data_IF_524938162686
#
_entry.id   IF_524938162686
#
_cell.length_a   1.000
_cell.length_b   1.000
_cell.length_c   1.000
_cell.angle_alpha   90.00
_cell.angle_beta   90.00
_cell.angle_gamma   90.00
#
_symmetry.space_group_name_H-M   'P 1'
#
loop_
_entity.id
_entity.type
_entity.pdbx_description
1 polymer ?
#
# COMPACT_ATOMS: atom_id res chain seq x y z
N UNK A 1 -16.71 15.03 -6.37
CA UNK A 1 -15.32 14.25 -5.49
C UNK A 1 -15.19 12.83 -6.36
N UNK A 2 -13.71 13.42 -6.89
CA UNK A 2 -12.99 11.94 -8.06
C UNK A 2 -12.20 11.76 -7.42
N UNK A 3 -11.68 10.66 -7.16
CA UNK A 3 -10.37 9.80 -6.71
C UNK A 3 -9.52 10.18 -7.76
N UNK A 4 -8.93 10.71 -7.80
CA UNK A 4 -7.56 10.53 -8.65
C UNK A 4 -6.54 9.65 -8.62
N UNK A 5 -6.52 8.25 -9.66
CA UNK A 5 -5.65 7.08 -9.72
C UNK A 5 -4.35 7.65 -10.51
N UNK A 6 -3.61 7.67 -10.15
CA UNK A 6 -2.52 8.21 -10.52
C UNK A 6 -0.91 6.46 -10.60
N UNK A 7 -1.29 5.46 -9.83
CA UNK A 7 0.06 4.55 -9.99
C UNK A 7 -0.51 3.72 -11.40
N UNK A 8 -1.55 3.20 -11.80
CA UNK A 8 -1.90 2.40 -12.54
C UNK A 8 -2.37 2.94 -13.65
N UNK A 9 -2.07 2.05 -14.95
CA UNK A 9 -2.80 2.37 -16.14
C UNK A 9 -3.76 1.06 -16.75
N UNK A 10 -5.27 1.90 -16.41
CA UNK A 10 -5.98 1.00 -16.90
C UNK A 10 -6.29 1.09 -18.30
N UNK A 11 -5.84 0.17 -18.94
CA UNK A 11 -6.18 -0.13 -20.56
C UNK A 11 -7.53 -0.18 -20.47
N UNK A 12 -8.15 -0.37 -21.70
CA UNK A 12 -9.55 -0.58 -22.05
C UNK A 12 -9.81 -2.41 -21.59
N UNK A 13 -8.67 -2.97 -21.69
CA UNK A 13 -8.95 -4.79 -21.31
C UNK A 13 -8.39 -5.00 -19.67
N UNK A 14 -8.06 -4.21 -19.30
CA UNK A 14 -7.63 -4.53 -17.87
C UNK A 14 -8.41 -3.64 -16.45
N UNK A 15 -8.78 -4.66 -16.28
CA UNK A 15 -9.50 -4.44 -14.85
C UNK A 15 -8.89 -4.59 -13.86
N UNK A 16 -8.25 -3.47 -12.58
CA UNK A 16 -6.85 -3.71 -11.46
C UNK A 16 -7.94 -4.00 -10.38
N UNK A 17 -7.87 -4.60 -9.29
CA UNK A 17 -9.10 -4.41 -8.47
C UNK A 17 -8.32 -4.06 -7.14
N UNK A 18 -8.33 -3.23 -6.04
CA UNK A 18 -8.18 -2.99 -5.15
C UNK A 18 -7.55 -3.93 -4.41
N UNK A 19 -7.38 -4.23 -3.28
CA UNK A 19 -6.43 -5.24 -2.55
C UNK A 19 -7.23 -4.64 -0.86
N UNK A 20 -6.53 -3.46 -0.45
CA UNK A 20 -7.11 -2.46 0.55
C UNK A 20 -6.82 -1.44 0.14
N UNK A 21 -8.46 -0.36 1.21
CA UNK A 21 -7.91 1.19 1.40
C UNK A 21 -8.62 1.46 2.02
N UNK A 22 -7.50 1.74 3.01
CA UNK A 22 -6.96 2.62 4.68
C UNK A 22 -7.10 4.15 5.16
N UNK A 23 -7.81 4.46 5.38
CA UNK A 23 -7.78 6.11 6.04
C UNK A 23 -7.48 5.89 7.50
N UNK A 24 -6.45 7.08 7.44
CA UNK A 24 -5.96 7.00 8.90
C UNK A 24 -7.20 7.86 9.42
N UNK A 25 -7.83 7.65 10.00
CA UNK A 25 -8.57 8.68 10.98
C UNK A 25 -7.95 9.98 12.13
N UNK A 26 -6.92 9.52 12.99
CA UNK A 26 -6.21 10.11 13.76
C UNK A 26 -5.89 12.04 13.34
N UNK A 27 -5.41 12.59 14.24
CA UNK A 27 -4.48 13.86 13.92
C UNK A 27 -3.47 13.77 13.05
N UNK A 28 -3.71 14.31 11.71
CA UNK A 28 -2.31 14.66 11.09
C UNK A 28 -1.55 15.86 10.56
N UNK A 29 -0.53 15.92 10.46
CA UNK A 29 -0.08 17.37 9.51
C UNK A 29 -0.96 17.34 8.41
N UNK A 30 -1.39 18.85 7.73
CA UNK A 30 -1.95 18.57 6.42
C UNK A 30 -0.93 18.02 4.92
N UNK A 31 -0.30 17.80 5.50
CA UNK A 31 0.79 18.09 4.10
C UNK A 31 1.30 15.80 4.32
N UNK A 32 1.13 15.50 4.99
CA UNK A 32 1.07 13.86 5.85
C UNK A 32 -0.19 13.49 4.82
N UNK A 33 0.59 12.41 4.12
CA UNK A 33 -0.83 11.26 3.22
C UNK A 33 -1.38 10.65 4.87
N UNK A 34 -2.37 10.26 4.63
CA UNK A 34 -3.27 9.90 5.23
C UNK A 34 -4.56 8.46 4.54
N UNK A 35 -4.21 8.81 3.35
CA UNK A 35 -5.28 7.76 2.65
C UNK A 35 -4.67 6.86 1.84
N UNK A 36 -4.45 5.79 1.70
CA UNK A 36 -3.65 4.65 1.08
C UNK A 36 -4.29 3.60 0.22
N UNK A 37 -4.39 3.73 -1.03
CA UNK A 37 -4.91 2.62 -1.79
C UNK A 37 -3.58 1.29 -2.56
N UNK A 38 -4.43 0.47 -2.25
CA UNK A 38 -3.12 -0.73 -2.64
C UNK A 38 -4.15 -1.39 -3.68
N UNK A 39 -3.42 -1.92 -4.67
CA UNK A 39 -3.97 -2.64 -5.62
C UNK A 39 -3.11 -4.17 -5.76
N UNK A 40 -4.24 -5.42 -6.55
CA UNK A 40 -3.34 -6.45 -6.13
C UNK A 40 -2.00 -7.04 -7.06
N UNK A 41 -1.87 -5.93 -7.53
CA UNK A 41 -0.47 -6.10 -8.29
C UNK A 41 0.74 -5.35 -7.44
N UNK A 42 0.06 -5.26 -5.88
CA UNK A 42 1.59 -4.40 -5.28
C UNK A 42 1.81 -3.40 -5.72
N UNK A 43 0.75 -2.67 -6.23
CA UNK A 43 1.27 -0.55 -7.02
C UNK A 43 0.36 -0.70 -5.41
N UNK A 44 1.16 0.86 -5.05
CA UNK A 44 -0.22 1.35 -3.66
C UNK A 44 0.25 3.01 -4.28
N UNK A 45 -0.64 3.88 -3.83
CA UNK A 45 -1.10 5.16 -3.92
C UNK A 45 -1.16 5.60 -2.52
N UNK A 46 -0.14 6.47 -2.08
CA UNK A 46 -0.66 7.36 -0.67
C UNK A 46 -1.07 8.63 -0.95
N UNK A 47 -1.86 9.18 -0.36
CA UNK A 47 -2.45 10.76 -0.89
C UNK A 47 -2.76 11.35 0.64
N UNK A 48 -2.71 12.53 0.47
CA UNK A 48 -3.47 13.78 1.63
C UNK A 48 -4.84 13.90 1.68
N UNK A 49 -5.68 13.23 0.62
CA UNK A 49 -7.04 13.04 0.14
C UNK A 49 -7.62 12.70 -0.98
N UNK A 50 -9.23 12.56 -1.04
CA UNK A 50 -8.64 11.79 -2.07
C UNK A 50 -9.15 12.33 -3.65
N UNK A 51 -8.63 13.94 -3.56
CA UNK A 51 -8.52 14.55 -4.53
C UNK A 51 -6.67 15.15 -4.77
N UNK A 52 -6.00 14.51 -4.26
CA UNK A 52 -4.66 14.89 -3.96
C UNK A 52 -3.60 14.21 -5.52
N UNK A 53 -3.42 15.56 -6.51
CA UNK A 53 -2.80 15.61 -7.82
C UNK A 53 -0.97 15.01 -7.25
N UNK A 54 -0.76 15.29 -6.23
CA UNK A 54 0.62 14.74 -5.89
C UNK A 54 0.52 13.35 -4.81
N UNK A 55 0.42 12.26 -5.32
CA UNK A 55 0.24 10.98 -4.72
C UNK A 55 1.53 10.50 -4.80
N UNK A 56 1.95 9.51 -3.69
CA UNK A 56 3.41 8.96 -3.12
C UNK A 56 2.81 7.33 -4.00
N UNK A 57 4.08 7.47 -5.23
CA UNK A 57 3.56 5.89 -5.43
C UNK A 57 4.80 4.43 -5.06
N UNK A 58 4.28 3.66 -4.54
CA UNK A 58 5.12 2.97 -3.95
C UNK A 58 5.06 1.74 -4.60
N UNK A 59 5.99 0.68 -4.70
CA UNK A 59 5.61 -0.46 -5.66
C UNK A 59 5.95 -2.10 -4.60
N UNK A 60 5.53 -2.50 -4.29
CA UNK A 60 5.77 -3.34 -3.50
C UNK A 60 6.44 -4.67 -3.12
N UNK A 61 6.14 -4.74 -4.73
CA UNK A 61 6.99 -6.30 -5.72
C UNK A 61 5.83 -7.46 -4.86
N UNK A 62 5.02 -7.54 -4.35
CA UNK A 62 3.90 -8.42 -3.30
C UNK A 62 2.72 -8.47 -4.09
N UNK A 63 2.22 -9.95 -3.69
CA UNK A 63 0.84 -10.26 -3.83
C UNK A 63 0.07 -10.47 -2.66
N UNK A 64 -0.84 -10.83 -2.85
CA UNK A 64 -2.17 -11.58 -1.43
C UNK A 64 -1.65 -10.37 -0.68
N UNK A 65 -2.08 -9.18 -0.82
CA UNK A 65 -1.44 -7.80 0.26
C UNK A 65 -2.72 -7.33 0.50
N UNK A 66 -2.38 -6.87 2.00
CA UNK A 66 -3.45 -5.88 2.57
C UNK A 66 -2.31 -4.93 3.04
N UNK A 67 -2.90 -3.62 3.71
CA UNK A 67 -2.11 -2.81 4.59
C UNK A 67 -3.39 -2.06 5.73
N UNK A 68 -2.37 -1.40 6.84
CA UNK A 68 -3.20 -0.78 7.73
C UNK A 68 -1.79 0.04 8.32
N UNK A 69 -2.55 0.98 8.59
CA UNK A 69 -1.81 2.59 9.53
C UNK A 69 -1.67 1.82 10.97
N UNK A 70 -0.26 2.41 11.86
CA UNK A 70 -0.27 2.05 12.95
C UNK A 70 -1.28 3.23 13.90
N UNK A 71 -0.57 3.22 15.15
CA UNK A 71 -2.04 3.93 16.12
C UNK A 71 -1.53 5.33 15.50
N UNK A 72 -0.27 5.98 15.07
CA UNK A 72 -0.05 7.53 14.92
C UNK A 72 -0.38 7.82 13.68
N UNK A 73 -0.20 6.98 12.55
CA UNK A 73 -0.17 7.51 10.76
C UNK A 73 0.92 7.69 11.05
N UNK A 74 1.76 7.14 11.66
CA UNK A 74 3.14 7.71 11.09
C UNK A 74 3.76 6.44 9.94
N UNK A 75 3.49 5.03 10.61
CA UNK A 75 3.58 3.94 9.76
C UNK A 75 2.85 3.28 8.91
N UNK A 76 2.43 2.93 7.58
CA UNK A 76 1.93 2.39 7.33
C UNK A 76 2.03 0.66 7.09
N UNK A 77 1.74 -0.52 7.66
CA UNK A 77 2.10 -1.66 6.87
C UNK A 77 1.52 -2.15 6.22
N UNK A 78 1.79 -3.59 4.86
CA UNK A 78 2.16 -3.74 4.12
C UNK A 78 2.30 -4.92 4.19
N UNK A 79 1.26 -6.52 4.35
CA UNK A 79 1.65 -7.32 4.56
C UNK A 79 0.94 -8.81 2.53
N UNK A 80 1.84 -9.15 2.46
CA UNK A 80 1.54 -10.54 1.68
C UNK A 80 2.62 -11.17 1.09
N UNK A 81 2.74 -11.59 -0.12
CA UNK A 81 3.72 -12.86 -0.25
C UNK A 81 4.60 -12.24 -1.18
N UNK A 82 5.94 -12.32 -1.00
CA UNK A 82 6.77 -11.93 -2.23
C UNK A 82 7.31 -13.19 -3.07
N UNK A 83 6.90 -13.20 -4.44
CA UNK A 83 7.51 -14.22 -5.45
C UNK A 83 8.78 -13.90 -5.57
N UNK A 84 9.95 -14.90 -5.16
CA UNK A 84 11.14 -14.98 -5.56
C UNK A 84 11.34 -16.36 -6.57
N UNK A 85 12.50 -16.55 -7.38
CA UNK A 85 12.28 -17.71 -8.35
C UNK A 85 12.69 -18.89 -7.94
N UNK A 86 13.11 -19.24 -6.54
CA UNK A 86 13.09 -19.82 -6.07
C UNK A 86 12.22 -20.53 -4.77
N UNK A 87 11.63 -19.28 -3.92
CA UNK A 87 10.88 -19.35 -2.59
C UNK A 87 9.59 -18.04 -2.97
N UNK A 88 8.49 -18.70 -2.28
CA UNK A 88 7.73 -18.10 -1.75
C UNK A 88 7.48 -17.47 -0.60
N UNK A 89 7.68 -16.29 0.42
CA UNK A 89 7.81 -16.27 1.06
C UNK A 89 6.76 -14.91 1.76
N UNK A 90 6.09 -15.13 2.92
CA UNK A 90 5.21 -13.86 3.78
C UNK A 90 6.39 -13.25 4.21
N UNK A 91 5.96 -11.77 3.82
CA UNK A 91 6.51 -10.65 4.47
C UNK A 91 5.37 -9.25 4.85
N UNK A 92 5.50 -8.83 5.66
CA UNK A 92 5.21 -7.83 6.15
C UNK A 92 6.23 -6.38 6.11
N UNK A 93 5.74 -5.58 5.24
CA UNK A 93 6.79 -4.71 4.50
C UNK A 93 6.74 -3.39 5.49
N UNK A 94 6.97 -2.46 5.96
CA UNK A 94 6.75 -1.21 6.49
C UNK A 94 7.51 -0.08 6.06
N UNK A 95 6.64 1.03 5.55
CA UNK A 95 6.34 2.24 5.01
C UNK A 95 6.49 3.31 6.18
N UNK A 96 7.05 4.29 5.92
CA UNK A 96 6.88 5.78 6.02
C UNK A 96 5.65 5.89 5.57
N UNK A 97 4.88 7.12 6.35
CA UNK A 97 3.44 7.58 5.67
C UNK A 97 3.98 8.48 4.54
N UNK A 98 5.44 8.68 4.34
CA UNK A 98 5.73 9.14 2.78
C UNK A 98 5.89 8.34 1.98
N UNK A 99 5.67 7.03 1.91
CA UNK A 99 5.92 5.40 1.31
C UNK A 99 8.07 5.34 1.19
N UNK A 100 8.61 6.06 1.87
CA UNK A 100 10.26 5.32 2.43
C UNK A 100 9.77 3.71 3.18
N UNK A 101 10.41 3.30 2.94
CA UNK A 101 10.74 1.61 3.01
C UNK A 101 11.51 1.88 4.37
N UNK A 102 10.52 1.30 5.36
CA UNK A 102 11.68 1.24 7.05
C UNK A 102 12.33 0.09 7.04
N UNK A 103 11.29 -1.14 6.82
CA UNK A 103 11.99 -2.47 7.46
C UNK A 103 10.88 -3.44 6.85
N UNK A 104 11.80 -4.80 6.69
CA UNK A 104 10.67 -5.77 6.27
C UNK A 104 10.85 -6.62 7.60
N UNK A 105 9.78 -7.64 7.92
CA UNK A 105 9.92 -8.46 8.19
C UNK A 105 9.39 -9.98 7.64
N UNK A 106 9.85 -11.06 7.37
CA UNK A 106 9.63 -12.51 7.39
C UNK A 106 8.66 -13.46 8.44
N UNK A 107 7.49 -13.73 7.39
CA UNK A 107 6.56 -14.06 8.53
C UNK A 107 6.58 -16.08 8.08
N UNK A 108 6.84 -16.54 9.44
CA UNK A 108 6.97 -18.07 8.79
C UNK A 108 5.21 -18.49 8.57
N UNK A 109 4.73 -19.71 7.45
CA UNK A 109 3.71 -19.97 7.37
C UNK A 109 3.05 -19.96 5.84
N UNK A 110 2.20 -20.52 5.63
CA UNK A 110 2.09 -20.49 4.23
C UNK A 110 0.86 -19.54 3.41
N UNK A 111 0.30 -18.88 4.36
CA UNK A 111 -0.45 -17.55 4.45
C UNK A 111 -0.48 -16.59 5.13
N UNK A 112 -0.71 -15.75 4.73
CA UNK A 112 -1.17 -14.01 5.80
C UNK A 112 -3.02 -14.17 5.51
N UNK A 113 -3.74 -14.70 6.32
CA UNK A 113 -5.01 -14.59 6.78
C UNK A 113 -5.41 -13.48 7.62
#
# INVERSE_FOLDING_TARGET
MRLHVQCVSLGPSRALSIASCVWFSGPAPANRPVLAVLYENGKMQLMRSENDDLAIIVDTQMQGISCQWNHDGSILAVCGMKSSSDKESNQAMFYSAYGVHLRTLKIPGREVT
#
